data_IF_423623091386
#
_entry.id   IF_423623091386
#
_cell.length_a   1.000
_cell.length_b   1.000
_cell.length_c   1.000
_cell.angle_alpha   90.00
_cell.angle_beta   90.00
_cell.angle_gamma   90.00
#
_symmetry.space_group_name_H-M   'P 1'
#
loop_
_entity.id
_entity.type
_entity.pdbx_description
1 polymer ?
#
# COMPACT_ATOMS: atom_id res chain seq x y z
N UNK A 1 32.29 13.07 36.22
CA UNK A 1 31.21 11.45 36.46
C UNK A 1 30.06 11.98 36.32
N UNK A 2 29.44 12.68 35.83
CA UNK A 2 27.75 13.28 36.07
C UNK A 2 26.81 13.28 34.40
N UNK A 3 27.45 12.51 33.18
CA UNK A 3 27.09 12.32 32.07
C UNK A 3 26.58 10.60 32.61
N UNK A 4 26.87 10.23 33.00
CA UNK A 4 26.23 8.33 33.04
C UNK A 4 24.88 8.61 33.88
N UNK A 5 24.43 9.68 35.03
CA UNK A 5 23.49 9.49 35.14
C UNK A 5 21.79 10.31 34.26
N UNK A 6 22.30 10.98 33.44
CA UNK A 6 21.23 11.22 32.23
C UNK A 6 20.82 10.58 31.33
N UNK A 7 21.21 9.22 31.36
CA UNK A 7 21.03 8.59 30.06
C UNK A 7 20.46 7.13 30.85
N UNK A 8 19.75 7.14 32.07
CA UNK A 8 18.92 6.74 32.63
C UNK A 8 17.50 6.89 32.45
N UNK A 9 17.33 8.11 32.36
CA UNK A 9 15.92 8.66 32.76
C UNK A 9 15.42 9.38 30.96
N UNK A 10 15.95 9.11 30.03
CA UNK A 10 15.39 9.34 28.72
C UNK A 10 14.55 7.90 28.49
N UNK A 11 14.38 6.77 28.60
CA UNK A 11 14.24 5.86 28.44
C UNK A 11 12.95 5.09 28.56
N UNK A 12 12.16 6.27 29.29
CA UNK A 12 10.32 5.41 29.55
C UNK A 12 9.77 6.39 28.41
N UNK A 13 9.76 5.87 27.27
CA UNK A 13 8.63 5.65 26.03
C UNK A 13 7.76 5.24 27.24
N UNK A 14 6.65 5.18 27.21
CA UNK A 14 5.20 4.99 27.86
C UNK A 14 5.37 3.55 26.68
N UNK A 15 5.66 2.09 27.39
CA UNK A 15 5.93 1.01 26.12
C UNK A 15 3.89 0.81 26.07
N UNK A 16 3.68 0.84 24.67
CA UNK A 16 2.18 1.20 24.54
C UNK A 16 1.59 -0.22 25.04
N UNK A 17 0.37 -0.37 25.39
CA UNK A 17 -0.02 -1.29 25.67
C UNK A 17 -0.74 -1.70 24.01
N UNK A 18 0.00 -3.27 24.20
CA UNK A 18 -0.29 -3.93 22.90
C UNK A 18 -0.88 -5.86 23.31
N UNK A 19 -1.65 -5.45 24.73
CA UNK A 19 -2.07 -6.88 24.86
C UNK A 19 -2.97 -7.25 24.48
N UNK A 20 -4.13 -6.59 23.60
CA UNK A 20 -5.41 -6.58 23.66
C UNK A 20 -5.70 -6.92 22.09
N UNK A 21 -4.15 -6.30 21.48
CA UNK A 21 -4.16 -6.97 19.85
C UNK A 21 -3.54 -8.15 19.67
N UNK A 22 -2.44 -8.38 20.64
CA UNK A 22 -1.82 -9.56 21.15
C UNK A 22 -2.80 -10.95 21.25
N UNK A 23 -3.65 -10.55 22.33
CA UNK A 23 -4.60 -11.41 23.17
C UNK A 23 -5.53 -11.95 21.15
N UNK A 24 -6.11 -10.94 20.97
CA UNK A 24 -6.89 -10.55 19.68
C UNK A 24 -6.04 -11.75 18.14
N UNK A 25 -4.70 -11.70 18.59
CA UNK A 25 -4.30 -11.99 17.05
C UNK A 25 -4.17 -13.63 17.88
N UNK A 26 -3.38 -14.24 19.17
CA UNK A 26 -3.41 -15.44 19.57
C UNK A 26 -4.53 -15.65 19.14
N UNK A 27 -5.94 -15.58 19.90
CA UNK A 27 -7.58 -16.56 20.16
C UNK A 27 -7.58 -16.55 18.07
N UNK A 28 -7.10 -16.26 17.66
CA UNK A 28 -7.20 -16.57 16.06
C UNK A 28 -6.10 -17.11 15.16
N UNK A 29 -5.64 -17.83 16.36
CA UNK A 29 -4.13 -18.33 16.05
C UNK A 29 -2.99 -17.80 15.03
N UNK A 30 -2.82 -16.66 15.03
CA UNK A 30 -1.81 -15.55 13.91
C UNK A 30 -0.93 -16.17 15.34
N UNK A 31 0.31 -16.01 14.56
CA UNK A 31 1.62 -15.51 15.16
C UNK A 31 1.93 -13.53 15.67
N UNK A 32 2.23 -13.82 16.70
CA UNK A 32 2.31 -12.34 17.39
C UNK A 32 3.78 -11.96 17.59
N UNK A 33 4.44 -10.98 17.52
CA UNK A 33 5.69 -10.17 17.58
C UNK A 33 5.67 -8.78 17.86
N UNK A 34 6.35 -8.55 19.00
CA UNK A 34 6.78 -7.00 19.62
C UNK A 34 7.90 -6.54 18.23
N UNK A 35 7.40 -5.27 18.12
CA UNK A 35 8.75 -4.62 17.22
C UNK A 35 10.09 -4.56 17.81
N UNK A 36 10.93 -4.60 17.66
CA UNK A 36 12.46 -4.08 18.28
C UNK A 36 12.64 -2.96 18.18
N UNK A 37 12.72 -2.42 19.23
CA UNK A 37 13.24 -0.92 19.46
C UNK A 37 12.16 0.34 19.16
N UNK A 38 11.06 -0.12 18.47
CA UNK A 38 9.91 0.72 18.23
C UNK A 38 8.69 0.20 18.74
N UNK A 39 7.46 1.28 19.30
CA UNK A 39 6.51 1.01 19.71
C UNK A 39 5.33 0.04 18.91
N UNK A 40 5.82 -1.03 18.32
CA UNK A 40 5.09 -1.52 16.83
C UNK A 40 4.86 -2.83 17.52
N UNK A 41 4.83 -3.48 16.41
CA UNK A 41 4.18 -4.92 16.20
C UNK A 41 4.03 -5.89 15.28
N UNK A 42 4.43 -7.02 14.75
CA UNK A 42 3.82 -7.86 13.62
C UNK A 42 3.09 -9.06 14.08
N UNK A 43 2.02 -9.22 12.97
CA UNK A 43 1.18 -10.29 12.82
C UNK A 43 1.47 -11.45 11.95
N UNK A 44 1.53 -12.30 11.79
CA UNK A 44 2.03 -13.25 10.86
C UNK A 44 0.34 -14.22 10.37
N UNK A 45 -0.32 -14.45 9.58
CA UNK A 45 -1.19 -15.09 9.54
C UNK A 45 -0.91 -15.59 8.02
N UNK A 46 -2.54 -16.59 7.91
CA UNK A 46 -2.76 -16.63 5.89
C UNK A 46 -3.69 -17.08 6.06
N UNK A 47 -4.02 -16.98 4.77
CA UNK A 47 -5.21 -16.82 3.81
C UNK A 47 -5.07 -17.73 2.56
N UNK A 48 -5.94 -18.76 2.72
CA UNK A 48 -6.02 -20.12 1.92
C UNK A 48 -4.24 -20.51 1.54
N UNK A 49 -3.77 -20.39 2.77
CA UNK A 49 -2.44 -21.30 2.66
C UNK A 49 -1.39 -20.61 2.40
N UNK A 50 -1.53 -19.17 1.68
CA UNK A 50 -0.67 -18.48 1.65
C UNK A 50 -0.53 -17.28 2.69
N UNK A 51 0.75 -17.25 2.91
CA UNK A 51 1.00 -16.54 4.22
C UNK A 51 1.06 -14.63 4.24
N UNK A 52 0.46 -14.38 4.88
CA UNK A 52 0.30 -12.51 4.90
C UNK A 52 0.72 -12.02 5.92
N UNK A 53 1.58 -10.76 6.37
CA UNK A 53 2.02 -10.24 7.31
C UNK A 53 1.10 -8.98 7.76
N UNK A 54 0.95 -8.56 8.92
CA UNK A 54 0.57 -7.18 9.01
C UNK A 54 2.01 -6.77 10.04
N UNK A 55 2.07 -5.24 9.80
CA UNK A 55 2.93 -4.34 10.91
C UNK A 55 2.45 -3.18 11.10
N UNK A 56 2.37 -2.94 12.24
CA UNK A 56 2.10 -1.28 12.94
C UNK A 56 3.31 -1.02 13.24
N UNK A 57 3.59 0.46 13.33
CA UNK A 57 4.70 0.93 13.97
C UNK A 57 5.13 2.29 12.75
N UNK A 58 5.91 3.48 13.32
CA UNK A 58 6.48 4.13 12.11
C UNK A 58 5.87 4.17 10.92
N UNK A 59 5.92 4.73 10.31
CA UNK A 59 5.69 5.40 9.31
C UNK A 59 6.15 5.35 7.75
N UNK A 60 6.35 4.91 7.03
CA UNK A 60 7.45 4.56 5.75
C UNK A 60 6.92 5.57 4.83
N UNK A 61 5.93 6.26 4.62
CA UNK A 61 5.48 7.40 3.90
C UNK A 61 4.98 8.42 4.35
N UNK A 62 5.62 9.49 3.35
CA UNK A 62 5.30 11.27 3.93
C UNK A 62 3.80 11.35 4.37
N UNK A 63 2.91 10.98 3.84
CA UNK A 63 1.90 10.98 3.63
C UNK A 63 0.96 10.59 4.98
N UNK A 64 1.45 9.56 5.33
CA UNK A 64 1.41 9.41 7.07
C UNK A 64 1.59 9.79 8.05
N UNK A 65 0.67 10.48 9.12
CA UNK A 65 1.27 10.87 10.37
C UNK A 65 1.20 10.01 11.33
N UNK A 66 1.82 10.08 12.45
CA UNK A 66 1.94 8.87 13.81
C UNK A 66 2.10 7.32 13.68
N UNK A 67 1.01 6.74 13.06
CA UNK A 67 1.77 5.13 12.94
C UNK A 67 1.33 4.99 11.64
N UNK A 68 1.86 3.84 11.42
CA UNK A 68 1.23 3.30 9.87
C UNK A 68 0.73 1.97 9.78
N UNK A 69 -0.45 1.00 9.72
CA UNK A 69 -0.67 -0.07 9.75
C UNK A 69 -0.22 -0.57 8.27
N UNK A 70 0.37 -1.68 7.94
CA UNK A 70 0.74 -2.25 6.90
C UNK A 70 0.45 -3.36 6.64
N UNK A 71 -0.22 -4.14 5.30
CA UNK A 71 -0.38 -5.54 5.38
C UNK A 71 0.34 -6.42 4.24
N UNK A 72 0.81 -6.64 4.05
CA UNK A 72 1.12 -7.66 2.77
C UNK A 72 1.29 -8.76 2.54
N UNK A 73 0.93 -9.45 1.00
CA UNK A 73 0.84 -10.76 0.81
C UNK A 73 1.33 -11.27 -0.42
N UNK A 74 2.21 -12.23 -0.75
CA UNK A 74 2.48 -13.33 -2.03
C UNK A 74 1.40 -13.27 -2.66
N UNK A 75 1.19 -13.20 -3.95
CA UNK A 75 0.03 -13.52 -4.51
C UNK A 75 0.09 -14.97 -6.14
N UNK A 76 1.58 -14.29 -5.91
CA UNK A 76 2.07 -15.32 -7.46
C UNK A 76 1.03 -14.51 -8.80
N UNK A 77 0.41 -13.50 -8.32
CA UNK A 77 -0.27 -13.04 -9.60
C UNK A 77 0.93 -12.35 -10.85
N UNK A 78 0.14 -12.57 -12.37
CA UNK A 78 1.33 -11.83 -13.25
C UNK A 78 1.72 -10.30 -12.81
N UNK A 79 3.07 -10.14 -13.08
CA UNK A 79 3.29 -8.76 -12.72
C UNK A 79 2.87 -7.17 -13.45
N UNK A 80 1.82 -7.96 -14.38
CA UNK A 80 1.05 -6.82 -15.18
C UNK A 80 -0.20 -6.83 -14.08
N UNK A 81 -0.91 -6.95 -13.26
CA UNK A 81 -1.94 -6.76 -12.69
C UNK A 81 -1.65 -5.86 -11.82
N UNK A 82 -1.49 -4.52 -11.98
CA UNK A 82 -1.05 -3.35 -11.51
C UNK A 82 -2.46 -2.62 -11.16
N UNK A 83 -2.83 -2.52 -10.40
CA UNK A 83 -4.07 -1.91 -10.06
C UNK A 83 -4.22 -1.25 -8.43
N UNK A 84 -4.77 0.06 -7.70
CA UNK A 84 -4.56 0.67 -6.75
C UNK A 84 -5.86 1.49 -6.37
N UNK A 85 -6.44 1.42 -5.69
CA UNK A 85 -7.26 2.05 -4.75
C UNK A 85 -6.86 3.08 -3.72
N UNK A 86 -7.19 3.83 -3.53
CA UNK A 86 -6.55 5.34 -2.41
C UNK A 86 -8.26 5.59 -1.59
N UNK A 87 -7.73 6.56 -0.61
CA UNK A 87 -8.98 7.11 -0.36
C UNK A 87 -8.84 8.71 -1.11
N UNK A 88 -9.08 9.55 -1.42
CA UNK A 88 -9.75 10.46 -2.07
C UNK A 88 -9.17 11.34 -1.23
N UNK A 89 -9.00 11.99 -0.50
CA UNK A 89 -8.15 13.23 -0.10
C UNK A 89 -6.97 12.74 -0.09
N UNK A 90 -5.98 11.38 -0.08
CA UNK A 90 -4.84 11.08 -0.32
C UNK A 90 -4.87 11.08 -1.97
N UNK A 91 -5.07 10.65 -2.89
CA UNK A 91 -5.23 10.74 -4.30
C UNK A 91 -5.22 11.88 -4.67
N UNK A 92 -6.06 13.16 -4.52
CA UNK A 92 -6.12 14.79 -4.71
C UNK A 92 -4.87 15.11 -4.23
N UNK A 93 -4.49 14.73 -3.05
CA UNK A 93 -2.89 15.75 -2.37
C UNK A 93 -1.70 15.06 -3.20
N UNK A 94 -2.09 13.45 -3.64
CA UNK A 94 -0.66 13.09 -4.23
C UNK A 94 -0.27 13.51 -5.85
N UNK A 95 -1.91 13.98 -6.50
CA UNK A 95 -2.24 14.35 -7.69
C UNK A 95 -1.47 15.89 -7.62
N UNK A 96 -2.06 16.87 -6.91
CA UNK A 96 -1.25 17.99 -6.61
C UNK A 96 0.15 18.00 -6.28
N UNK A 97 0.63 17.14 -5.75
CA UNK A 97 1.98 17.19 -5.04
C UNK A 97 2.92 16.52 -6.61
N UNK A 98 2.03 15.80 -7.00
CA UNK A 98 3.00 15.58 -8.69
C UNK A 98 3.14 16.84 -9.73
N UNK A 99 2.05 17.04 -9.81
CA UNK A 99 1.90 18.49 -11.00
C UNK A 99 3.01 19.51 -10.20
N UNK A 100 2.93 19.78 -8.74
CA UNK A 100 4.23 20.73 -7.99
C UNK A 100 5.57 20.11 -8.55
N UNK A 101 5.99 18.70 -8.32
CA UNK A 101 6.85 18.25 -9.07
C UNK A 101 7.56 18.47 -10.26
N UNK A 102 6.28 18.27 -11.19
CA UNK A 102 6.49 18.87 -12.94
C UNK A 102 6.46 19.95 -13.29
N UNK A 103 5.94 20.85 -12.63
CA UNK A 103 5.97 22.34 -13.11
C UNK A 103 7.50 23.00 -12.10
N UNK A 104 7.95 22.49 -10.99
CA UNK A 104 9.43 22.83 -10.57
C UNK A 104 10.51 22.33 -11.07
N UNK A 105 10.22 21.18 -11.82
CA UNK A 105 11.21 20.42 -12.09
C UNK A 105 11.59 20.43 -14.16
N UNK A 106 11.49 21.67 -14.29
CA UNK A 106 11.92 22.03 -15.43
C UNK A 106 13.24 22.01 -15.64
N UNK A 107 14.08 21.60 -14.43
CA UNK A 107 15.42 21.45 -13.80
C UNK A 107 15.87 20.10 -12.88
N UNK A 108 16.39 19.17 -13.77
CA UNK A 108 16.89 18.12 -12.97
C UNK A 108 16.57 17.08 -12.69
N UNK A 109 16.55 15.83 -13.11
CA UNK A 109 16.28 14.48 -12.76
C UNK A 109 15.39 14.04 -12.15
N UNK A 110 14.02 13.71 -11.92
CA UNK A 110 12.73 12.72 -11.20
C UNK A 110 13.67 11.48 -11.01
N UNK A 111 14.31 11.78 -10.08
CA UNK A 111 14.96 10.59 -8.76
C UNK A 111 14.74 9.48 -8.20
N UNK A 112 14.88 8.44 -8.33
CA UNK A 112 14.16 7.15 -7.61
C UNK A 112 13.38 7.31 -6.13
N UNK A 113 12.93 8.56 -5.81
CA UNK A 113 12.59 9.18 -4.60
C UNK A 113 10.93 9.31 -4.78
N UNK A 114 10.62 9.09 -5.51
CA UNK A 114 8.72 9.06 -6.20
C UNK A 114 7.88 8.09 -5.76
N UNK A 115 7.08 7.94 -4.56
CA UNK A 115 6.86 6.77 -4.43
C UNK A 115 6.07 6.65 -5.84
N UNK A 116 5.38 4.91 -5.30
CA UNK A 116 4.89 3.83 -6.45
C UNK A 116 3.41 4.61 -6.70
N UNK A 117 3.05 4.95 -5.36
CA UNK A 117 1.31 5.55 -5.72
C UNK A 117 1.09 6.60 -6.69
N UNK A 118 2.38 7.68 -6.07
CA UNK A 118 2.37 9.25 -7.11
C UNK A 118 2.84 8.82 -8.66
N UNK A 119 3.79 7.62 -8.68
CA UNK A 119 4.06 7.44 -10.18
C UNK A 119 2.92 6.89 -11.00
N UNK A 120 2.12 5.71 -10.16
CA UNK A 120 0.73 5.26 -10.76
C UNK A 120 -0.41 6.04 -11.44
N UNK A 121 -0.36 7.55 -10.48
CA UNK A 121 -1.58 8.74 -10.72
C UNK A 121 -0.99 8.87 -12.03
N UNK A 122 -0.07 8.85 -12.51
CA UNK A 122 0.85 9.65 -13.94
C UNK A 122 0.74 8.66 -15.06
N UNK A 123 1.17 7.80 -14.35
CA UNK A 123 0.99 5.99 -15.54
C UNK A 123 -0.21 5.15 -16.13
N UNK A 124 -1.27 5.22 -15.41
CA UNK A 124 -2.08 4.16 -15.10
C UNK A 124 -3.40 5.42 -15.58
N UNK A 125 -4.58 4.49 -16.12
CA UNK A 125 -5.99 5.32 -16.43
C UNK A 125 -6.33 5.25 -15.42
N UNK A 126 -7.38 6.04 -15.09
CA UNK A 126 -8.25 6.17 -14.25
C UNK A 126 -9.57 4.77 -14.39
N UNK A 127 -9.76 3.77 -13.24
CA UNK A 127 -10.71 3.49 -13.14
C UNK A 127 -12.48 3.86 -13.31
N UNK A 128 -13.04 3.70 -14.37
CA UNK A 128 -14.55 4.68 -14.46
C UNK A 128 -15.14 4.07 -12.96
N UNK A 129 -15.32 4.74 -11.82
CA UNK A 129 -16.53 4.41 -10.71
C UNK A 129 -17.30 5.04 -10.86
N UNK A 130 -17.93 5.36 -11.80
CA UNK A 130 -19.47 6.66 -11.88
C UNK A 130 -20.78 5.40 -11.69
N UNK A 131 -20.74 4.47 -11.49
CA UNK A 131 -21.96 3.50 -11.64
C UNK A 131 -21.64 3.09 -10.10
N UNK A 132 -20.62 3.58 -9.24
CA UNK A 132 -20.53 3.12 -8.10
C UNK A 132 -20.36 4.52 -7.30
N UNK A 133 -21.27 5.00 -6.85
CA UNK A 133 -21.57 6.86 -6.57
C UNK A 133 -20.70 6.58 -5.02
N UNK A 134 -21.50 6.18 -4.23
CA UNK A 134 -20.99 6.32 -2.54
C UNK A 134 -19.34 6.10 -2.93
N UNK A 135 -18.75 4.95 -3.40
CA UNK A 135 -17.58 4.34 -3.79
C UNK A 135 -16.48 5.72 -4.32
N UNK A 136 -17.40 6.12 -5.32
CA UNK A 136 -16.19 7.29 -6.29
C UNK A 136 -16.19 9.14 -5.23
N UNK A 137 -17.03 9.04 -4.43
CA UNK A 137 -17.13 9.81 -3.16
C UNK A 137 -15.75 9.64 -2.29
N UNK A 138 -15.56 8.63 -1.84
CA UNK A 138 -14.82 8.34 -0.74
C UNK A 138 -13.37 7.93 -1.21
N UNK A 139 -13.55 7.17 -2.31
CA UNK A 139 -12.23 6.84 -3.47
C UNK A 139 -11.81 6.76 -4.44
N UNK A 140 -10.83 7.21 -5.16
CA UNK A 140 -10.28 6.86 -6.61
C UNK A 140 -9.58 5.54 -6.49
N UNK A 141 -9.27 5.50 -7.65
CA UNK A 141 -8.40 3.82 -8.67
C UNK A 141 -7.91 4.41 -9.68
N UNK A 142 -6.67 3.82 -9.81
CA UNK A 142 -6.38 3.94 -11.27
C UNK A 142 -5.83 1.99 -11.40
N UNK A 143 -5.52 1.67 -12.55
CA UNK A 143 -5.05 0.31 -13.15
C UNK A 143 -4.54 0.07 -14.42
N UNK A 144 -3.23 -0.52 -14.74
CA UNK A 144 -2.53 -0.95 -16.03
C UNK A 144 -3.83 -1.16 -17.25
N UNK A 145 -4.68 -1.54 -16.79
CA UNK A 145 -6.11 -2.00 -17.35
C UNK A 145 -7.48 -1.77 -16.56
N UNK A 146 -7.62 -0.83 -16.53
CA UNK A 146 -9.12 0.09 -16.17
C UNK A 146 -10.01 -0.98 -16.28
N UNK A 147 -10.76 -1.97 -17.19
CA UNK A 147 -11.57 -2.95 -16.82
C UNK A 147 -11.74 -3.81 -16.27
N UNK A 148 -9.99 -4.46 -15.98
CA UNK A 148 -9.87 -5.45 -15.11
C UNK A 148 -9.45 -5.12 -12.77
N UNK A 149 -9.10 -3.43 -13.14
CA UNK A 149 -9.49 -2.54 -12.03
C UNK A 149 -10.65 -2.48 -12.11
N UNK A 150 -11.51 -2.27 -12.74
CA UNK A 150 -13.13 -1.77 -12.51
C UNK A 150 -13.37 -3.51 -12.29
N UNK A 151 -13.52 -4.53 -12.50
CA UNK A 151 -13.85 -6.01 -12.37
C UNK A 151 -13.35 -6.13 -10.56
N UNK A 152 -12.16 -5.68 -10.31
CA UNK A 152 -11.15 -6.17 -8.88
C UNK A 152 -12.23 -5.21 -8.10
N UNK A 153 -12.46 -4.37 -7.88
CA UNK A 153 -12.75 -3.35 -7.31
C UNK A 153 -14.72 -3.87 -7.16
N UNK A 154 -15.55 -4.15 -8.27
CA UNK A 154 -17.08 -4.36 -8.52
C UNK A 154 -17.06 -5.68 -7.29
N UNK A 155 -18.62 -5.51 -6.69
CA UNK A 155 -19.20 -6.56 -5.97
C UNK A 155 -18.85 -6.52 -4.40
N UNK A 156 -17.95 -7.57 -3.67
CA UNK A 156 -17.52 -7.78 -2.40
C UNK A 156 -16.65 -6.46 -2.16
N UNK A 157 -15.54 -6.27 -2.76
CA UNK A 157 -14.60 -4.83 -2.55
C UNK A 157 -15.36 -3.83 -2.32
N UNK A 158 -16.26 -3.12 -3.67
CA UNK A 158 -16.90 -2.05 -3.40
C UNK A 158 -18.10 -2.05 -1.86
N UNK A 159 -18.66 -2.97 -1.70
CA UNK A 159 -19.68 -3.62 -0.76
C UNK A 159 -18.36 -3.35 0.97
N UNK A 160 -17.13 -3.91 0.84
CA UNK A 160 -16.12 -3.90 2.06
C UNK A 160 -15.83 -2.13 2.08
N UNK A 161 -15.69 -1.51 1.17
CA UNK A 161 -14.76 -0.54 0.87
C UNK A 161 -16.07 0.69 1.45
N UNK A 162 -17.21 0.85 1.03
CA UNK A 162 -18.15 1.25 1.24
C UNK A 162 -18.61 1.14 2.85
N UNK A 163 -18.54 -0.04 3.27
CA UNK A 163 -18.79 -0.28 4.88
C UNK A 163 -17.50 0.61 5.42
N UNK A 164 -16.14 0.35 5.05
CA UNK A 164 -14.82 0.75 5.72
C UNK A 164 -14.93 2.02 5.52
N UNK A 165 -15.68 3.13 4.64
CA UNK A 165 -15.81 4.25 4.76
C UNK A 165 -16.58 5.18 5.58
N UNK A 166 -17.59 4.34 5.95
CA UNK A 166 -18.80 4.89 7.27
C UNK A 166 -18.11 4.14 9.00
N UNK A 167 -17.06 3.50 8.99
CA UNK A 167 -16.52 2.78 9.99
C UNK A 167 -14.69 4.03 9.82
N UNK A 168 -13.85 2.11 10.02
CA UNK A 168 -12.55 2.18 9.55
C UNK A 168 -11.79 3.77 9.10
N UNK A 169 -12.17 4.37 8.12
CA UNK A 169 -12.24 5.36 7.25
C UNK A 169 -12.67 6.97 6.95
N UNK A 170 -13.52 6.71 8.27
CA UNK A 170 -14.88 7.65 8.56
C UNK A 170 -14.05 9.15 8.72
N UNK A 171 -13.02 8.79 8.79
CA UNK A 171 -12.04 10.49 9.11
C UNK A 171 -10.75 10.84 8.30
N UNK A 172 -11.14 9.83 6.57
CA UNK A 172 -10.35 9.59 5.53
C UNK A 172 -9.06 9.81 6.13
N UNK A 173 -8.17 8.91 6.75
CA UNK A 173 -6.99 8.60 6.57
C UNK A 173 -6.29 8.65 5.78
N UNK A 174 -5.08 8.18 5.55
CA UNK A 174 -4.66 8.04 4.65
C UNK A 174 -4.44 6.67 3.76
N UNK A 175 -5.05 6.12 3.04
CA UNK A 175 -5.43 4.66 2.33
C UNK A 175 -4.86 4.62 1.06
N UNK A 176 -4.21 3.00 1.44
CA UNK A 176 -3.44 2.56 -0.27
C UNK A 176 -4.37 1.21 -0.27
N UNK A 177 -4.70 0.34 -1.08
CA UNK A 177 -4.70 -0.56 -1.13
C UNK A 177 -4.51 -1.24 -2.90
N UNK A 178 -2.99 -2.23 -3.05
CA UNK A 178 -2.71 -2.20 -4.22
C UNK A 178 -2.28 -3.44 -4.38
N UNK A 179 -2.23 -4.03 -5.81
CA UNK A 179 -1.52 -5.23 -6.62
C UNK A 179 -0.02 -4.98 -6.95
N UNK A 180 1.14 -5.17 -6.98
CA UNK A 180 2.25 -4.87 -7.68
C UNK A 180 3.45 -6.21 -7.19
N UNK A 181 3.92 -6.30 -8.30
CA UNK A 181 5.04 -7.41 -8.65
C UNK A 181 4.39 -8.83 -7.90
N UNK A 182 3.13 -9.17 -8.64
CA UNK A 182 2.58 -10.65 -7.56
C UNK A 182 2.48 -10.48 -6.42
N UNK A 183 2.43 -9.27 -5.41
CA UNK A 183 2.09 -8.91 -4.36
C UNK A 183 0.66 -7.89 -4.41
N UNK A 184 -0.21 -8.24 -2.97
CA UNK A 184 -0.59 -6.87 -2.48
C UNK A 184 -0.70 -6.37 -1.78
N UNK A 185 -0.54 -5.21 -1.36
CA UNK A 185 -0.15 -4.44 -0.18
C UNK A 185 -1.58 -3.56 0.34
N UNK A 186 -1.51 -3.26 1.43
CA UNK A 186 -2.29 -2.83 2.01
C UNK A 186 -1.60 -1.61 3.26
N UNK A 187 -2.22 -0.36 3.09
CA UNK A 187 -1.33 0.52 4.15
C UNK A 187 -2.54 1.77 4.39
N UNK A 188 -2.48 2.12 5.91
CA UNK A 188 -3.49 3.11 6.65
C UNK A 188 -2.71 3.44 7.75
N UNK A 189 -3.07 4.61 7.65
CA UNK A 189 -2.86 5.35 9.10
C UNK A 189 -3.72 4.72 10.15
N UNK A 190 -3.19 4.68 11.27
CA UNK A 190 -3.98 3.84 12.24
C UNK A 190 -2.91 4.48 13.47
N UNK A 191 -3.49 5.50 14.30
CA UNK A 191 -2.84 6.05 15.12
C UNK A 191 -2.73 5.27 16.61
N UNK A 192 -3.86 4.38 17.06
CA UNK A 192 -3.77 3.97 18.51
C UNK A 192 -3.97 2.18 17.60
N UNK A 193 -3.36 1.03 18.29
CA UNK A 193 -3.12 0.06 17.97
C UNK A 193 -4.49 -0.78 18.90
N UNK A 194 -5.42 -0.67 17.68
CA UNK A 194 -6.68 -1.68 18.66
C UNK A 194 -7.00 -2.35 17.53
N UNK A 195 -7.46 -3.52 18.24
CA UNK A 195 -8.04 -4.92 17.81
C UNK A 195 -8.76 -4.40 16.99
N UNK A 196 -10.11 -3.93 16.79
CA UNK A 196 -11.03 -3.93 16.17
C UNK A 196 -10.73 -3.19 14.87
N UNK A 197 -9.98 -2.14 14.86
CA UNK A 197 -9.52 -1.40 13.35
C UNK A 197 -8.73 -2.47 12.69
N UNK A 198 -7.54 -3.18 13.57
CA UNK A 198 -6.94 -3.84 12.93
C UNK A 198 -7.70 -5.15 12.08
N UNK A 199 -8.82 -5.98 13.03
CA UNK A 199 -9.66 -7.15 12.45
C UNK A 199 -10.21 -6.67 11.13
N UNK A 200 -10.64 -5.23 10.74
CA UNK A 200 -11.45 -4.29 9.98
C UNK A 200 -10.60 -4.49 9.17
N UNK A 201 -9.45 -3.68 9.06
CA UNK A 201 -8.18 -3.48 7.68
C UNK A 201 -8.13 -5.25 7.39
N UNK A 202 -7.64 -6.28 8.35
CA UNK A 202 -7.45 -7.23 7.38
C UNK A 202 -8.09 -7.99 6.74
N UNK A 203 -9.55 -7.60 7.09
CA UNK A 203 -10.97 -8.41 6.83
C UNK A 203 -11.20 -7.55 5.39
N UNK A 204 -10.86 -6.05 5.25
CA UNK A 204 -11.04 -5.70 3.65
C UNK A 204 -9.98 -6.12 2.89
N UNK A 205 -8.71 -5.93 3.87
CA UNK A 205 -7.65 -6.79 2.92
C UNK A 205 -7.28 -8.22 2.11
N UNK A 206 -8.19 -8.89 3.00
CA UNK A 206 -8.68 -10.35 2.47
C UNK A 206 -9.45 -10.56 1.31
N UNK A 207 -10.54 -9.49 1.05
CA UNK A 207 -11.61 -9.28 0.40
C UNK A 207 -10.67 -8.77 -0.94
N UNK A 208 -10.18 -7.59 -0.74
CA UNK A 208 -9.78 -7.16 -1.43
C UNK A 208 -8.18 -8.34 -2.29
N UNK A 209 -7.56 -9.14 -1.51
CA UNK A 209 -6.65 -10.17 -2.04
C UNK A 209 -7.75 -11.43 -2.70
N UNK A 210 -9.01 -11.64 -2.48
CA UNK A 210 -9.37 -12.61 -3.17
C UNK A 210 -9.79 -11.76 -4.48
N UNK A 211 -10.61 -10.87 -4.59
CA UNK A 211 -10.72 -10.18 -5.52
C UNK A 211 -9.73 -10.13 -6.26
N UNK A 212 -8.43 -9.85 -6.02
CA UNK A 212 -7.47 -9.83 -7.25
C UNK A 212 -6.92 -11.15 -7.65
N UNK A 213 -7.53 -12.16 -6.94
CA UNK A 213 -6.98 -13.45 -6.84
C UNK A 213 -7.94 -13.98 -8.26
N UNK A 214 -9.26 -13.91 -8.14
CA UNK A 214 -10.58 -13.93 -8.68
C UNK A 214 -10.34 -13.17 -10.23
N UNK A 215 -9.89 -12.24 -10.31
CA UNK A 215 -10.12 -11.29 -11.42
C UNK A 215 -8.72 -11.34 -12.87
N UNK A 216 -7.53 -11.93 -12.03
CA UNK A 216 -5.95 -12.22 -12.50
C UNK A 216 -5.90 -13.95 -12.94
N UNK A 217 -6.78 -14.57 -12.07
CA UNK A 217 -6.89 -16.09 -12.45
C UNK A 217 -8.07 -16.04 -13.43
N UNK A 218 -9.26 -15.28 -13.93
CA UNK A 218 -9.75 -15.79 -14.95
C UNK A 218 -9.64 -15.09 -16.06
N UNK A 219 -7.95 -14.45 -15.75
CA UNK A 219 -7.64 -13.34 -16.86
C UNK A 219 -6.42 -14.61 -17.74
N UNK A 220 -5.92 -15.85 -17.06
CA UNK A 220 -5.15 -16.46 -17.53
C UNK A 220 -5.62 -17.41 -18.74
N UNK A 221 -6.92 -17.11 -19.41
CA UNK A 221 -7.54 -17.70 -20.53
C UNK A 221 -7.85 -16.68 -21.73
N UNK A 222 -7.70 -15.40 -21.11
CA UNK A 222 -7.66 -13.76 -22.18
C UNK A 222 -6.44 -13.42 -22.10
N UNK A 223 -5.68 -14.52 -23.44
CA UNK A 223 -4.23 -13.62 -23.70
C UNK A 223 -4.51 -12.25 -24.97
N UNK A 224 -3.71 -11.50 -23.93
CA UNK A 224 -3.62 -10.61 -25.72
C UNK A 224 -2.80 -10.14 -26.11
N UNK A 225 -2.56 -10.29 -27.29
CA UNK A 225 -1.78 -11.04 -28.78
C UNK A 225 -0.75 -10.43 -28.57
N UNK A 226 0.06 -11.25 -28.84
CA UNK A 226 1.95 -11.66 -28.32
C UNK A 226 2.85 -10.67 -29.14
N UNK A 227 2.25 -9.58 -29.70
CA UNK A 227 2.49 -8.92 -30.63
C UNK A 227 2.55 -7.23 -29.91
N UNK A 228 2.17 -7.07 -28.93
CA UNK A 228 2.39 -5.90 -27.92
C UNK A 228 3.67 -5.54 -27.74
N UNK A 229 4.89 -5.70 -28.07
CA UNK A 229 5.94 -5.42 -27.32
C UNK A 229 5.61 -4.08 -27.04
N UNK A 230 5.23 -3.55 -25.77
CA UNK A 230 5.79 -2.45 -25.08
C UNK A 230 7.14 -2.05 -25.09
N UNK A 231 7.44 -1.17 -25.78
CA UNK A 231 9.26 -1.01 -25.71
C UNK A 231 9.34 0.05 -25.30
N UNK A 232 8.37 0.60 -24.15
CA UNK A 232 9.49 1.49 -23.35
C UNK A 232 10.12 1.20 -21.85
N UNK A 233 10.71 -0.08 -21.74
CA UNK A 233 12.04 -0.32 -21.03
C UNK A 233 12.96 -0.85 -21.91
N UNK A 234 13.45 -0.18 -22.78
CA UNK A 234 15.32 -0.83 -23.50
C UNK A 234 15.51 0.83 -23.61
N UNK A 235 16.26 1.37 -22.53
CA UNK A 235 17.66 2.24 -23.27
C UNK A 235 17.40 3.05 -21.74
N UNK A 236 18.05 3.03 -20.28
CA UNK A 236 18.65 3.90 -19.87
C UNK A 236 20.51 3.25 -19.59
N UNK A 237 21.29 4.25 -20.34
CA UNK A 237 22.76 3.88 -20.48
C UNK A 237 23.35 3.36 -19.14
N UNK A 238 24.09 2.80 -19.05
CA UNK A 238 24.82 2.13 -17.52
C UNK A 238 25.99 3.32 -17.67
N UNK A 239 25.90 4.27 -16.72
CA UNK A 239 27.11 5.08 -16.58
C UNK A 239 28.00 4.32 -16.39
N UNK A 240 29.27 4.36 -17.12
CA UNK A 240 30.43 3.65 -16.85
C UNK A 240 31.88 4.92 -16.83
N UNK A 241 31.70 5.73 -15.69
CA UNK A 241 33.22 6.31 -15.36
C UNK A 241 34.26 4.95 -15.62
N UNK A 242 35.42 5.88 -16.60
CA UNK A 242 36.99 5.58 -15.57
C UNK A 242 37.71 6.20 -17.05
N UNK A 243 38.72 7.43 -16.54
CA UNK A 243 39.88 7.72 -16.47
C UNK A 243 40.84 7.63 -17.70
N UNK A 244 41.51 8.84 -17.74
CA UNK A 244 42.83 9.19 -18.12
C UNK A 244 43.50 8.23 -19.01
N UNK A 245 44.12 8.94 -20.15
CA UNK A 245 45.55 8.47 -20.96
C UNK A 245 46.01 9.49 -21.67
N UNK A 246 46.95 10.46 -22.01
CA UNK A 246 47.82 11.20 -22.55
C UNK A 246 48.05 10.28 -24.14
N UNK A 247 48.02 11.24 -25.19
CA UNK A 247 49.40 11.28 -25.72
C UNK A 247 48.78 12.17 -26.93
#
# INVERSE_FOLDING_TARGET
>A
MLESFKRLFSRQGHERDLTLVSDWALQRGYGFKRARGEDGFVIDGKLEGRPWRIEWGPPQRDYIRGHELRLRMELDLSSDAQMLVLSRPLMDSLERKTFEEFTDNVQTQIGTQTPEEMRWLVMFPKVNLTTLKSLRTNFGAVASVPETGLDWIEGPLASALEHASRGLLRTEPPFVLMTLRGRAYLRTQLDAPDPKAVAATLALFEIGVTQALRVVGTGAGRMPDPTGRSTAWQNFPAGGMSEGGTR
#
